data_IF_511064593559
#
_entry.id   IF_511064593559
#
_cell.length_a   1.000
_cell.length_b   1.000
_cell.length_c   1.000
_cell.angle_alpha   90.00
_cell.angle_beta   90.00
_cell.angle_gamma   90.00
#
_symmetry.space_group_name_H-M   'P 1'
#
loop_
_entity.id
_entity.type
_entity.pdbx_description
1 polymer ?
#
# COMPACT_ATOMS: atom_id res chain seq x y z
N UNK A 1 32.15 1.68 12.32
CA UNK A 1 31.56 0.78 12.38
C UNK A 1 29.90 0.24 13.29
N UNK A 2 29.02 1.14 12.99
CA UNK A 2 27.84 1.25 14.13
C UNK A 2 27.12 -0.51 14.08
N UNK A 3 27.07 -1.44 15.10
CA UNK A 3 26.30 -2.39 15.16
C UNK A 3 24.83 -1.99 15.01
N UNK A 4 24.17 -1.57 14.14
CA UNK A 4 22.66 -1.66 13.79
C UNK A 4 21.86 -2.72 14.94
N UNK A 5 20.61 -2.41 15.64
CA UNK A 5 20.39 -3.01 16.41
C UNK A 5 19.15 -4.06 15.82
N UNK A 6 19.19 -5.49 15.84
CA UNK A 6 18.35 -6.33 14.80
C UNK A 6 17.08 -6.01 15.54
N UNK A 7 16.12 -5.90 15.60
CA UNK A 7 14.28 -6.30 16.15
C UNK A 7 13.36 -6.79 15.13
N UNK A 8 13.14 -8.07 16.11
CA UNK A 8 11.78 -8.65 15.18
C UNK A 8 10.69 -8.03 15.19
N UNK A 9 9.67 -8.25 14.01
CA UNK A 9 8.58 -7.96 14.43
C UNK A 9 7.57 -9.44 14.47
N UNK A 10 5.98 -9.29 15.05
CA UNK A 10 5.72 -10.53 16.05
C UNK A 10 5.23 -11.44 14.75
N UNK A 11 5.54 -11.22 13.51
CA UNK A 11 5.08 -12.45 12.51
C UNK A 11 6.47 -13.23 11.93
N UNK A 12 7.57 -13.02 13.26
CA UNK A 12 8.92 -13.56 13.14
C UNK A 12 9.91 -12.48 11.66
N UNK A 13 9.68 -11.77 11.24
CA UNK A 13 10.85 -11.14 10.18
C UNK A 13 11.06 -10.26 11.15
N UNK A 14 12.85 -10.11 10.67
CA UNK A 14 13.78 -9.39 11.28
C UNK A 14 14.20 -8.22 10.13
N UNK A 15 14.10 -6.61 11.16
CA UNK A 15 14.97 -5.53 10.28
C UNK A 15 15.88 -4.80 11.62
N UNK A 16 16.83 -4.00 11.07
CA UNK A 16 17.78 -3.41 11.16
C UNK A 16 17.34 -2.08 11.29
N UNK A 17 17.11 -1.31 12.89
CA UNK A 17 16.44 -0.15 13.37
C UNK A 17 17.51 0.83 13.00
N UNK A 18 17.75 1.57 12.10
CA UNK A 18 18.85 2.84 11.59
C UNK A 18 18.66 4.15 12.21
N UNK A 19 18.12 4.30 13.45
CA UNK A 19 17.44 5.91 13.59
C UNK A 19 18.52 6.10 15.03
N UNK A 20 19.65 6.20 15.17
CA UNK A 20 20.50 6.80 16.32
C UNK A 20 21.43 8.30 15.72
N UNK A 21 20.63 9.23 15.47
CA UNK A 21 21.79 10.25 15.06
C UNK A 21 22.26 10.99 16.11
N UNK A 22 23.05 10.64 17.43
CA UNK A 22 22.98 11.52 18.30
C UNK A 22 24.41 12.64 17.37
N UNK A 23 23.81 13.92 17.73
CA UNK A 23 24.94 15.11 17.55
C UNK A 23 25.56 14.79 18.30
N UNK A 24 26.98 14.96 17.28
CA UNK A 24 28.02 15.63 17.96
C UNK A 24 28.60 16.71 17.25
N UNK A 25 28.82 17.66 18.49
CA UNK A 25 29.92 18.92 18.23
C UNK A 25 30.76 18.71 18.85
N UNK A 26 31.44 18.82 18.10
CA UNK A 26 33.33 18.89 18.30
C UNK A 26 34.10 20.44 17.15
N UNK A 27 34.61 21.46 18.49
CA UNK A 27 35.27 22.37 17.79
C UNK A 27 36.58 22.12 17.29
N UNK A 28 36.88 22.63 16.51
CA UNK A 28 38.59 22.87 15.92
C UNK A 28 38.99 23.84 15.51
N UNK A 29 39.91 24.53 16.53
CA UNK A 29 41.24 25.57 16.20
C UNK A 29 41.74 25.26 14.88
N UNK A 30 41.92 26.34 14.47
CA UNK A 30 43.27 26.60 13.49
C UNK A 30 44.61 25.74 13.26
N UNK A 31 45.39 25.41 12.48
CA UNK A 31 46.12 26.15 12.05
C UNK A 31 46.37 25.46 10.38
N UNK A 32 47.10 26.90 9.72
CA UNK A 32 47.14 27.24 8.42
C UNK A 32 48.57 26.53 8.18
N UNK A 33 49.04 26.12 7.10
CA UNK A 33 50.29 25.74 6.64
C UNK A 33 50.20 25.89 5.30
N UNK A 34 49.94 26.77 4.32
CA UNK A 34 50.13 26.92 2.86
C UNK A 34 51.28 26.05 2.35
N UNK A 35 51.41 24.64 1.64
CA UNK A 35 51.84 24.07 0.67
C UNK A 35 51.46 23.50 -0.38
N UNK A 36 51.68 24.61 -1.62
CA UNK A 36 51.62 24.85 -3.12
C UNK A 36 52.31 23.46 -3.38
N UNK A 37 51.59 22.34 -3.98
CA UNK A 37 51.42 21.39 -4.94
C UNK A 37 50.45 21.30 -5.76
N UNK A 38 51.49 22.07 -7.27
CA UNK A 38 50.29 21.48 -8.22
C UNK A 38 50.07 20.01 -8.44
N UNK A 39 49.02 19.77 -8.45
CA UNK A 39 48.19 18.32 -8.14
C UNK A 39 47.06 18.31 -9.34
N UNK A 40 47.31 17.57 -10.45
CA UNK A 40 45.95 17.01 -11.41
C UNK A 40 44.88 17.25 -10.40
N UNK A 41 43.84 18.49 -11.33
CA UNK A 41 42.52 18.30 -10.68
C UNK A 41 41.88 17.51 -11.39
N UNK A 42 41.23 16.39 -10.13
CA UNK A 42 40.58 14.85 -11.08
C UNK A 42 39.17 15.68 -12.11
N UNK A 43 38.73 15.27 -13.30
CA UNK A 43 37.93 15.96 -13.82
C UNK A 43 37.04 15.62 -13.03
N UNK A 44 36.28 16.11 -12.53
CA UNK A 44 34.71 16.30 -11.77
C UNK A 44 33.99 15.99 -12.92
N UNK A 45 33.39 14.65 -13.07
CA UNK A 45 32.40 14.47 -13.56
C UNK A 45 30.96 14.97 -12.77
N UNK A 46 30.70 16.39 -13.69
CA UNK A 46 29.64 16.82 -13.45
C UNK A 46 28.05 16.11 -13.89
N UNK A 47 28.30 15.17 -12.38
CA UNK A 47 26.46 14.31 -12.48
C UNK A 47 25.71 15.03 -13.20
N UNK A 48 25.45 14.31 -14.43
CA UNK A 48 24.29 15.26 -15.36
C UNK A 48 22.83 15.69 -14.67
N UNK A 49 22.46 16.53 -14.40
CA UNK A 49 21.09 17.09 -13.40
C UNK A 49 19.92 16.57 -14.43
N UNK A 50 19.01 16.18 -13.93
CA UNK A 50 17.57 15.77 -14.72
C UNK A 50 17.05 17.52 -15.66
N UNK A 51 17.19 17.27 -16.51
CA UNK A 51 16.90 18.68 -17.35
C UNK A 51 15.72 19.50 -17.13
N UNK A 52 15.53 20.33 -16.83
CA UNK A 52 14.13 21.33 -16.20
C UNK A 52 13.08 21.29 -17.79
N UNK A 53 11.97 21.62 -17.72
CA UNK A 53 11.04 22.10 -18.99
C UNK A 53 11.61 23.28 -19.35
N UNK A 54 12.20 22.73 -20.33
CA UNK A 54 12.86 24.43 -21.41
C UNK A 54 11.91 25.47 -22.10
N UNK A 55 12.36 26.06 -22.49
CA UNK A 55 11.58 27.25 -23.12
C UNK A 55 10.52 26.56 -24.27
N UNK A 56 10.96 25.36 -24.76
CA UNK A 56 10.44 24.95 -25.70
C UNK A 56 9.42 23.89 -25.63
N UNK A 57 9.05 23.67 -24.22
CA UNK A 57 8.34 22.66 -23.64
C UNK A 57 7.39 22.79 -23.61
N UNK A 58 6.05 22.49 -23.73
CA UNK A 58 4.27 22.88 -23.58
C UNK A 58 4.39 22.44 -22.20
N UNK A 59 3.96 23.07 -20.98
CA UNK A 59 3.47 22.79 -19.92
C UNK A 59 2.14 22.11 -19.77
N UNK A 60 1.86 20.92 -19.29
CA UNK A 60 0.81 20.02 -19.03
C UNK A 60 -0.38 19.86 -18.68
N UNK A 61 1.03 19.69 -16.94
CA UNK A 61 0.06 19.33 -15.71
C UNK A 61 -1.80 18.41 -15.53
N UNK A 62 -1.28 17.28 -16.60
CA UNK A 62 -1.97 16.37 -16.59
C UNK A 62 -1.62 15.39 -16.29
N UNK A 63 -2.66 13.70 -15.56
CA UNK A 63 -1.52 12.81 -15.19
C UNK A 63 -2.51 11.47 -15.53
N UNK A 64 -1.37 11.12 -15.95
CA UNK A 64 -1.60 9.82 -17.12
C UNK A 64 -1.40 8.61 -16.39
N UNK A 65 -1.98 7.33 -17.00
CA UNK A 65 -1.59 6.01 -16.47
C UNK A 65 -0.12 5.69 -17.19
N UNK A 66 0.44 4.55 -17.10
CA UNK A 66 1.45 4.23 -18.35
C UNK A 66 1.31 3.03 -18.50
N UNK A 67 1.77 2.74 -20.16
CA UNK A 67 1.34 1.55 -20.69
C UNK A 67 2.83 1.10 -20.84
N UNK A 68 3.08 -0.41 -20.62
CA UNK A 68 4.38 -1.05 -20.93
C UNK A 68 4.93 -1.31 -19.21
N UNK A 69 6.19 -1.97 -19.56
CA UNK A 69 6.75 -2.40 -18.57
C UNK A 69 8.10 -2.06 -18.59
N UNK A 70 9.35 -1.79 -17.41
CA UNK A 70 10.47 -1.77 -17.24
C UNK A 70 10.94 -0.55 -18.27
N UNK A 71 9.85 0.43 -18.47
CA UNK A 71 10.06 1.99 -19.05
C UNK A 71 11.25 2.63 -18.47
N UNK A 72 12.33 2.73 -19.30
CA UNK A 72 13.81 3.76 -18.49
C UNK A 72 13.13 5.35 -17.99
N UNK A 73 12.84 5.64 -17.17
CA UNK A 73 13.21 7.52 -16.72
C UNK A 73 14.64 7.63 -16.77
N UNK A 74 14.83 8.83 -18.04
CA UNK A 74 15.78 9.29 -18.49
C UNK A 74 16.26 11.04 -17.96
N UNK A 75 17.06 11.61 -17.78
CA UNK A 75 17.84 12.96 -17.79
C UNK A 75 17.29 13.72 -18.60
N UNK A 76 16.62 13.39 -19.83
CA UNK A 76 16.39 14.60 -20.53
C UNK A 76 15.33 14.00 -21.92
N UNK A 77 14.89 14.98 -22.90
CA UNK A 77 14.22 14.14 -23.75
C UNK A 77 14.84 13.96 -25.18
N UNK A 78 15.13 12.48 -24.68
CA UNK A 78 16.06 12.21 -25.97
C UNK A 78 16.57 10.58 -25.30
N UNK A 79 16.68 9.67 -26.45
CA UNK A 79 17.24 8.51 -25.78
C UNK A 79 18.85 8.25 -25.87
N UNK A 80 19.56 9.90 -26.10
CA UNK A 80 20.30 10.41 -26.01
C UNK A 80 20.91 10.80 -24.58
N UNK A 81 20.24 11.14 -23.65
CA UNK A 81 19.97 11.70 -22.53
C UNK A 81 19.98 10.07 -21.55
N UNK A 82 21.32 9.94 -20.57
CA UNK A 82 21.51 9.04 -19.98
C UNK A 82 20.20 8.50 -19.06
N UNK A 83 20.12 7.20 -18.68
CA UNK A 83 18.94 6.42 -17.80
C UNK A 83 19.32 6.70 -16.35
N UNK A 84 18.62 7.90 -15.72
CA UNK A 84 18.47 7.72 -14.10
C UNK A 84 19.01 6.65 -13.17
N UNK A 85 19.73 6.77 -12.28
CA UNK A 85 20.22 5.78 -11.69
C UNK A 85 19.43 5.74 -10.47
N UNK A 86 18.91 4.52 -9.93
CA UNK A 86 18.06 4.16 -8.51
C UNK A 86 19.22 3.71 -7.67
N UNK A 87 19.84 5.00 -7.11
CA UNK A 87 20.50 4.92 -6.15
C UNK A 87 20.31 3.71 -4.90
N UNK A 88 19.39 3.59 -4.38
CA UNK A 88 19.08 2.82 -3.63
C UNK A 88 19.24 1.50 -3.70
N UNK A 89 18.36 1.12 -4.95
CA UNK A 89 18.57 -0.43 -5.63
C UNK A 89 19.94 -0.83 -5.62
N UNK A 90 20.83 0.08 -6.29
CA UNK A 90 22.02 0.05 -7.19
C UNK A 90 23.00 -0.14 -5.49
N UNK A 91 22.87 0.35 -4.34
CA UNK A 91 23.53 -0.11 -3.58
C UNK A 91 23.04 -0.93 -2.45
N UNK A 92 21.97 -1.60 -2.49
CA UNK A 92 21.64 -2.78 -1.92
C UNK A 92 22.27 -3.61 -2.60
N UNK A 93 21.80 -4.15 -3.95
CA UNK A 93 22.14 -5.17 -4.86
C UNK A 93 23.58 -4.88 -5.96
N UNK A 94 24.21 -3.94 -5.72
CA UNK A 94 25.96 -3.87 -5.49
C UNK A 94 26.02 -3.81 -7.03
N UNK A 95 25.11 -3.63 -8.01
CA UNK A 95 25.43 -3.59 -9.47
C UNK A 95 23.95 -2.43 -9.98
N UNK A 96 24.58 -1.21 -10.83
CA UNK A 96 24.04 -0.96 -11.59
C UNK A 96 22.21 -0.82 -11.66
N UNK A 97 21.16 -0.13 -11.35
CA UNK A 97 19.89 -0.48 -11.50
C UNK A 97 19.86 1.05 -11.57
N UNK A 98 18.92 1.46 -13.05
CA UNK A 98 17.98 2.56 -13.77
C UNK A 98 16.96 2.29 -12.58
N UNK A 99 16.40 3.68 -12.74
CA UNK A 99 14.95 3.88 -12.56
C UNK A 99 13.85 3.43 -14.04
N UNK A 100 12.92 2.74 -13.52
CA UNK A 100 12.03 2.14 -14.71
C UNK A 100 10.49 2.26 -13.82
N UNK A 101 9.54 2.69 -14.47
CA UNK A 101 8.24 2.60 -14.49
C UNK A 101 7.38 1.90 -15.61
N UNK A 102 6.12 1.20 -15.10
CA UNK A 102 5.42 0.12 -15.75
C UNK A 102 4.00 0.90 -15.28
N UNK A 103 3.17 -0.35 -16.04
CA UNK A 103 1.80 0.07 -15.67
C UNK A 103 0.73 0.35 -14.04
N UNK A 104 1.71 -0.42 -13.35
CA UNK A 104 1.53 -0.25 -12.10
C UNK A 104 1.28 1.37 -11.34
N UNK A 105 1.89 2.08 -12.05
CA UNK A 105 1.97 3.25 -11.69
C UNK A 105 1.26 4.64 -12.51
N UNK A 106 0.95 5.57 -11.72
CA UNK A 106 0.43 6.95 -11.97
C UNK A 106 1.27 7.90 -11.45
N UNK A 107 1.16 8.62 -13.30
CA UNK A 107 2.66 9.53 -13.50
C UNK A 107 1.83 10.89 -13.46
N UNK A 108 2.17 12.38 -13.18
CA UNK A 108 1.94 13.51 -13.17
C UNK A 108 2.97 14.14 -14.46
N UNK A 109 2.58 14.60 -15.71
CA UNK A 109 2.80 15.05 -16.41
C UNK A 109 3.81 16.35 -16.29
N UNK A 110 4.41 17.37 -16.24
CA UNK A 110 4.75 18.44 -15.44
C UNK A 110 4.95 19.37 -17.38
N UNK A 111 5.68 18.71 -18.02
CA UNK A 111 5.91 19.69 -19.55
C UNK A 111 6.22 18.38 -20.65
N UNK A 112 5.84 18.15 -22.29
CA UNK A 112 6.24 17.43 -22.90
C UNK A 112 7.01 18.60 -23.78
N UNK A 113 7.96 17.61 -24.47
CA UNK A 113 9.01 18.71 -25.34
C UNK A 113 8.98 17.61 -26.73
N UNK A 114 8.58 17.74 -27.55
CA UNK A 114 8.70 16.83 -28.90
C UNK A 114 7.47 15.27 -28.60
N UNK A 115 8.34 13.94 -28.67
CA UNK A 115 7.92 13.05 -28.14
C UNK A 115 8.59 12.49 -27.04
N UNK A 116 8.53 13.64 -26.01
CA UNK A 116 9.07 13.19 -24.53
C UNK A 116 8.41 13.83 -23.57
N UNK A 117 7.95 13.53 -22.63
CA UNK A 117 7.27 14.22 -21.25
C UNK A 117 8.03 13.94 -20.22
N UNK A 118 8.21 15.24 -19.43
CA UNK A 118 8.79 15.03 -18.02
C UNK A 118 7.32 14.64 -16.85
N UNK A 119 7.79 13.46 -16.73
CA UNK A 119 7.39 13.06 -15.11
C UNK A 119 7.29 13.07 -13.59
N UNK A 120 6.49 13.04 -12.83
CA UNK A 120 7.09 12.57 -11.69
C UNK A 120 6.00 11.51 -11.13
N UNK A 121 5.80 10.54 -10.74
CA UNK A 121 5.04 9.41 -10.47
C UNK A 121 4.42 9.83 -9.14
N UNK A 122 3.03 9.71 -8.81
CA UNK A 122 2.07 10.32 -7.96
C UNK A 122 1.16 9.48 -8.04
N UNK A 123 1.08 7.97 -7.87
CA UNK A 123 0.93 6.85 -7.31
C UNK A 123 1.78 5.62 -7.89
N UNK A 124 2.42 4.85 -6.55
CA UNK A 124 2.47 4.96 -5.18
C UNK A 124 3.11 6.43 -4.64
N UNK A 125 2.15 6.97 -4.22
CA UNK A 125 3.29 8.47 -3.45
C UNK A 125 4.52 7.85 -2.74
N UNK A 126 4.78 6.80 -2.51
CA UNK A 126 6.02 6.64 -2.20
C UNK A 126 7.39 7.02 -3.23
N UNK A 127 6.99 6.71 -4.30
CA UNK A 127 7.91 6.90 -5.90
C UNK A 127 8.09 8.22 -5.87
N UNK A 128 6.81 9.00 -5.32
CA UNK A 128 7.03 10.39 -6.24
C UNK A 128 8.43 11.43 -5.97
N UNK A 129 9.24 11.00 -4.79
CA UNK A 129 10.78 11.72 -4.60
C UNK A 129 11.65 10.96 -5.60
N UNK A 130 11.37 9.95 -6.06
CA UNK A 130 12.32 9.13 -6.67
C UNK A 130 12.69 8.81 -8.34
N UNK A 131 10.90 8.35 -8.33
CA UNK A 131 10.84 8.19 -10.08
C UNK A 131 9.93 9.42 -10.69
N UNK A 132 11.17 10.46 -11.11
CA UNK A 132 10.74 11.80 -11.33
C UNK A 132 12.09 11.62 -12.73
N UNK A 133 11.67 12.09 -13.70
CA UNK A 133 12.32 12.78 -15.11
C UNK A 133 11.58 12.41 -16.58
N UNK A 134 12.38 11.93 -17.50
CA UNK A 134 11.86 12.24 -18.79
C UNK A 134 11.72 10.52 -19.23
N UNK A 135 10.14 10.22 -19.94
CA UNK A 135 9.67 9.51 -20.49
C UNK A 135 9.16 9.57 -22.12
N UNK A 136 9.18 8.81 -23.02
CA UNK A 136 8.65 8.52 -24.14
C UNK A 136 7.12 8.99 -24.01
N UNK A 137 6.77 10.23 -24.77
CA UNK A 137 4.95 10.21 -24.27
C UNK A 137 4.49 8.87 -24.91
N UNK A 138 4.63 8.47 -25.57
CA UNK A 138 3.59 6.79 -26.31
C UNK A 138 3.50 6.14 -25.15
N UNK A 139 3.81 6.10 -24.07
CA UNK A 139 3.98 5.24 -23.01
C UNK A 139 2.71 5.75 -22.04
N UNK A 140 2.54 7.52 -21.96
CA UNK A 140 1.45 7.38 -21.46
C UNK A 140 0.18 7.68 -21.64
N UNK A 141 -0.58 7.54 -21.26
CA UNK A 141 -2.54 6.97 -21.98
C UNK A 141 -3.24 7.70 -20.96
N UNK A 142 -4.51 8.41 -21.33
CA UNK A 142 -5.00 8.92 -20.50
C UNK A 142 -6.02 7.77 -19.61
N UNK A 143 -6.35 7.89 -18.70
CA UNK A 143 -7.53 7.44 -18.43
C UNK A 143 -8.63 7.31 -18.47
N UNK A 144 -9.55 5.93 -18.89
CA UNK A 144 -10.91 5.76 -20.14
C UNK A 144 -11.82 6.05 -18.55
N UNK A 145 -12.52 7.31 -18.67
CA UNK A 145 -13.72 7.70 -18.11
C UNK A 145 -14.50 6.93 -19.07
N UNK A 146 -16.13 6.59 -17.74
CA UNK A 146 -17.00 5.95 -18.28
C UNK A 146 -17.95 7.37 -18.42
N UNK A 147 -19.15 7.38 -19.15
CA UNK A 147 -20.33 8.02 -18.55
C UNK A 147 -20.83 8.80 -17.18
N UNK A 148 -20.32 8.03 -16.26
CA UNK A 148 -20.68 8.41 -14.91
C UNK A 148 -19.37 8.67 -13.85
N UNK A 149 -18.01 9.25 -15.03
CA UNK A 149 -17.38 9.64 -14.40
C UNK A 149 -15.92 8.55 -13.42
N UNK A 150 -16.83 7.29 -13.77
CA UNK A 150 -16.26 6.39 -13.04
C UNK A 150 -14.40 5.88 -13.86
N UNK A 151 -13.67 5.67 -13.78
CA UNK A 151 -12.16 5.05 -14.17
C UNK A 151 -12.93 3.68 -14.86
N UNK A 152 -12.75 3.49 -15.77
CA UNK A 152 -12.81 2.15 -16.47
C UNK A 152 -11.05 1.45 -17.10
N UNK A 153 -11.11 -0.05 -16.88
CA UNK A 153 -9.90 -0.60 -16.38
C UNK A 153 -10.10 -1.26 -17.80
N UNK A 154 -9.05 -1.56 -18.62
CA UNK A 154 -8.71 -2.03 -19.85
C UNK A 154 -7.38 -3.37 -19.59
N UNK A 155 -7.46 -3.98 -20.42
CA UNK A 155 -6.17 -4.93 -20.57
C UNK A 155 -4.94 -4.49 -20.58
N UNK A 156 -4.87 -3.21 -20.75
CA UNK A 156 -3.56 -2.60 -20.58
C UNK A 156 -2.84 -1.63 -19.07
N UNK A 157 -4.21 -2.07 -17.67
CA UNK A 157 -3.89 -1.86 -16.75
C UNK A 157 -3.77 -3.57 -15.92
N UNK A 158 -3.92 -4.68 -16.53
CA UNK A 158 -3.72 -5.98 -16.09
C UNK A 158 -1.92 -6.47 -16.53
N UNK A 159 -1.69 -7.12 -15.47
CA UNK A 159 -0.52 -7.80 -16.01
C UNK A 159 -0.76 -9.55 -16.05
N UNK A 160 -1.19 -9.91 -17.56
CA UNK A 160 -1.68 -11.43 -17.36
C UNK A 160 -0.28 -12.61 -17.87
N UNK A 161 -0.03 -13.15 -16.89
CA UNK A 161 0.80 -14.46 -16.84
C UNK A 161 -0.10 -15.39 -17.47
N UNK A 162 0.48 -16.61 -17.85
CA UNK A 162 -0.16 -18.09 -18.77
C UNK A 162 -1.34 -18.58 -17.76
N UNK A 163 -1.76 -18.44 -16.50
CA UNK A 163 -2.68 -18.92 -15.80
C UNK A 163 -3.73 -17.95 -15.78
N UNK A 164 -3.61 -16.43 -16.03
CA UNK A 164 -4.47 -15.42 -15.83
C UNK A 164 -4.83 -14.97 -17.20
N UNK A 165 -3.84 -15.51 -18.34
CA UNK A 165 -4.28 -14.88 -19.76
C UNK A 165 -5.56 -15.86 -20.15
N UNK A 166 -6.22 -16.96 -20.14
CA UNK A 166 -7.62 -17.35 -20.19
C UNK A 166 -8.22 -16.54 -19.76
N UNK A 167 -8.46 -16.03 -18.81
CA UNK A 167 -9.70 -15.66 -17.46
C UNK A 167 -9.38 -14.17 -18.30
N UNK A 168 -8.57 -13.24 -18.92
CA UNK A 168 -8.39 -12.37 -18.93
C UNK A 168 -9.82 -10.93 -18.37
N UNK A 169 -11.03 -11.67 -19.88
CA UNK A 169 -12.51 -11.02 -20.50
C UNK A 169 -12.94 -10.71 -18.67
N UNK A 170 -12.96 -11.93 -18.09
CA UNK A 170 -13.88 -12.08 -16.83
C UNK A 170 -13.01 -11.33 -15.89
N UNK A 171 -11.67 -11.31 -15.66
CA UNK A 171 -10.79 -10.33 -14.66
C UNK A 171 -10.93 -8.94 -14.79
N UNK A 172 -11.29 -8.43 -15.89
CA UNK A 172 -11.67 -7.13 -16.64
C UNK A 172 -12.95 -6.53 -16.04
N UNK A 173 -13.71 -7.11 -16.35
CA UNK A 173 -15.51 -7.63 -15.67
C UNK A 173 -15.67 -6.74 -14.43
N UNK A 174 -14.68 -8.09 -14.28
CA UNK A 174 -15.06 -8.35 -12.44
C UNK A 174 -14.42 -7.28 -11.86
N UNK A 175 -13.51 -6.77 -11.81
CA UNK A 175 -12.18 -5.50 -11.32
C UNK A 175 -13.26 -4.11 -11.44
N UNK A 176 -13.76 -4.20 -12.47
CA UNK A 176 -14.69 -2.75 -13.80
C UNK A 176 -15.88 -2.98 -12.22
N UNK A 177 -16.77 -4.16 -12.32
CA UNK A 177 -17.74 -3.71 -11.77
C UNK A 177 -17.60 -3.72 -10.22
N UNK A 178 -16.44 -4.44 -9.52
CA UNK A 178 -16.05 -3.99 -8.11
C UNK A 178 -15.90 -2.71 -7.70
N UNK A 179 -15.19 -2.24 -8.69
CA UNK A 179 -14.49 -0.20 -8.96
C UNK A 179 -15.91 0.52 -8.75
N UNK A 180 -16.81 -0.03 -9.88
CA UNK A 180 -17.84 1.30 -9.25
C UNK A 180 -18.65 0.78 -8.28
N UNK A 181 -19.14 -0.52 -7.89
CA UNK A 181 -20.27 -0.84 -6.86
C UNK A 181 -19.82 -0.70 -5.35
N UNK A 182 -18.53 -1.46 -5.29
CA UNK A 182 -17.59 -0.82 -4.16
C UNK A 182 -16.93 0.35 -3.37
N UNK A 183 -18.10 1.10 -2.78
CA UNK A 183 -17.40 2.56 -2.26
C UNK A 183 -15.88 2.29 -1.30
N UNK A 184 -15.29 1.50 -1.04
CA UNK A 184 -14.46 0.92 -0.38
C UNK A 184 -13.19 0.59 -0.83
N UNK A 185 -13.42 0.26 -2.63
CA UNK A 185 -12.77 -0.02 -3.73
C UNK A 185 -12.08 1.15 -4.54
N UNK A 186 -12.28 2.03 -4.37
CA UNK A 186 -11.77 3.86 -5.16
C UNK A 186 -10.77 3.64 -5.36
N UNK A 187 -9.38 2.71 -4.33
CA UNK A 187 -8.52 2.57 -4.87
C UNK A 187 -8.15 1.32 -5.20
N UNK A 188 -8.27 0.81 -6.33
CA UNK A 188 -7.86 -0.58 -7.18
C UNK A 188 -6.39 -1.20 -7.61
N UNK A 189 -5.81 -2.17 -7.03
CA UNK A 189 -4.16 -2.16 -7.63
C UNK A 189 -4.72 -3.43 -8.85
N UNK A 190 -4.88 -2.98 -9.77
CA UNK A 190 -5.36 -4.00 -10.74
C UNK A 190 -4.09 -5.02 -11.19
N UNK A 191 -3.09 -4.44 -11.12
CA UNK A 191 -1.80 -5.62 -10.75
C UNK A 191 -1.62 -6.78 -9.75
N UNK A 192 -2.77 -6.63 -8.68
CA UNK A 192 -2.56 -7.79 -7.89
C UNK A 192 -3.74 -8.91 -7.93
N UNK A 193 -4.71 -8.24 -9.21
CA UNK A 193 -5.91 -9.07 -9.89
C UNK A 193 -5.14 -10.64 -10.30
N UNK A 194 -5.59 -12.04 -9.74
CA UNK A 194 -4.90 -13.29 -10.09
C UNK A 194 -6.06 -13.86 -9.20
N UNK A 195 -5.92 -15.07 -9.66
CA UNK A 195 -6.46 -16.68 -9.16
C UNK A 195 -6.06 -16.60 -7.82
N UNK A 196 -7.53 -17.00 -6.89
CA UNK A 196 -6.88 -17.31 -5.59
C UNK A 196 -7.00 -18.81 -5.49
N UNK A 197 -5.62 -18.97 -4.68
CA UNK A 197 -5.05 -20.51 -4.07
C UNK A 197 -5.97 -21.08 -3.26
N UNK A 198 -6.39 -20.45 -2.29
CA UNK A 198 -7.76 -20.73 -1.24
C UNK A 198 -9.21 -20.83 -1.34
N UNK A 199 -9.41 -20.41 -2.44
CA UNK A 199 -11.05 -20.30 -2.72
C UNK A 199 -11.14 -20.91 -4.54
N UNK A 200 -12.04 -21.66 -4.77
CA UNK A 200 -12.69 -21.58 -6.38
C UNK A 200 -12.18 -23.29 -6.25
N UNK A 201 -11.77 -24.24 -7.48
CA UNK A 201 -11.53 -25.02 -8.06
C UNK A 201 -11.07 -24.75 -9.26
N UNK A 202 -10.15 -25.83 -10.18
CA UNK A 202 -9.54 -25.53 -10.87
C UNK A 202 -11.03 -25.49 -12.43
N UNK A 203 -12.21 -25.63 -11.85
CA UNK A 203 -13.45 -26.37 -12.89
C UNK A 203 -13.98 -24.39 -12.68
N UNK A 204 -13.75 -24.10 -11.27
CA UNK A 204 -14.72 -22.73 -10.81
C UNK A 204 -13.66 -22.03 -10.05
N UNK A 205 -12.78 -21.42 -10.46
CA UNK A 205 -11.75 -20.76 -10.72
C UNK A 205 -12.70 -19.39 -9.73
N UNK A 206 -11.77 -18.90 -8.13
CA UNK A 206 -11.96 -17.50 -7.97
C UNK A 206 -10.98 -16.98 -8.15
N UNK A 207 -11.10 -15.40 -8.24
CA UNK A 207 -10.71 -14.19 -8.65
C UNK A 207 -10.44 -13.65 -7.40
N UNK A 208 -9.49 -12.37 -7.51
CA UNK A 208 -8.78 -11.62 -6.38
C UNK A 208 -8.69 -10.59 -6.99
N UNK A 209 -8.85 -9.25 -6.10
CA UNK A 209 -8.25 -8.39 -6.71
C UNK A 209 -7.67 -7.16 -5.33
N UNK A 210 -7.13 -6.28 -5.04
CA UNK A 210 -6.52 -5.91 -3.72
C UNK A 210 -7.19 -4.07 -3.99
N UNK A 211 -8.18 -3.32 -3.08
CA UNK A 211 -8.36 -2.42 -2.79
C UNK A 211 -7.91 -1.82 -1.33
N UNK A 212 -7.91 -0.59 -1.31
CA UNK A 212 -6.98 0.12 -0.79
C UNK A 212 -5.96 0.68 -0.99
N UNK A 213 -5.15 1.49 0.13
CA UNK A 213 -3.94 2.42 0.78
C UNK A 213 -2.99 1.90 1.77
N UNK A 214 -2.19 1.52 1.50
CA UNK A 214 -1.05 1.44 3.17
C UNK A 214 -1.63 0.16 3.68
N UNK A 215 -1.44 0.57 5.01
CA UNK A 215 -2.36 -0.88 5.92
C UNK A 215 -3.84 -1.32 5.69
N UNK A 216 -4.58 -0.46 5.27
CA UNK A 216 -5.86 -0.27 4.79
C UNK A 216 -6.37 -1.41 3.46
N UNK A 217 -5.44 -2.01 2.90
CA UNK A 217 -5.54 -2.83 1.95
C UNK A 217 -6.50 -4.03 2.14
N UNK A 218 -7.25 -4.91 1.37
CA UNK A 218 -7.94 -6.23 1.76
C UNK A 218 -8.42 -6.65 0.26
N UNK A 219 -8.69 -7.80 -0.19
CA UNK A 219 -9.09 -8.16 -1.49
C UNK A 219 -10.39 -8.37 -1.35
N UNK A 220 -11.26 -8.24 -2.55
CA UNK A 220 -12.27 -8.44 -2.63
C UNK A 220 -12.56 -9.59 -3.67
N UNK A 221 -12.77 -10.82 -3.87
CA UNK A 221 -13.47 -11.97 -4.15
C UNK A 221 -14.27 -12.25 -5.30
N UNK A 222 -14.16 -12.77 -6.43
CA UNK A 222 -15.43 -12.62 -7.58
C UNK A 222 -15.11 -14.37 -8.34
N UNK A 223 -15.84 -14.89 -8.89
CA UNK A 223 -15.95 -15.89 -9.57
C UNK A 223 -16.53 -15.53 -11.01
N UNK A 224 -16.75 -16.54 -12.19
CA UNK A 224 -17.16 -15.91 -13.73
C UNK A 224 -18.78 -15.90 -13.09
N UNK A 225 -19.45 -16.74 -12.84
CA UNK A 225 -20.49 -16.39 -12.13
C UNK A 225 -21.36 -15.17 -11.23
N UNK A 226 -20.44 -14.63 -10.02
CA UNK A 226 -20.38 -13.68 -9.76
C UNK A 226 -20.83 -12.40 -10.38
N UNK A 227 -19.83 -12.34 -11.77
CA UNK A 227 -19.69 -11.30 -12.63
C UNK A 227 -21.36 -11.67 -13.74
N UNK A 228 -21.28 -12.87 -14.22
CA UNK A 228 -22.21 -13.27 -15.47
C UNK A 228 -23.76 -12.78 -14.52
N UNK A 229 -23.80 -13.66 -13.57
CA UNK A 229 -25.50 -12.94 -12.88
C UNK A 229 -25.16 -11.59 -11.85
N UNK A 230 -25.01 -10.67 -12.45
CA UNK A 230 -24.58 -9.24 -11.84
C UNK A 230 -25.08 -9.76 -10.55
N UNK A 231 -24.55 -10.64 -9.56
CA UNK A 231 -23.54 -10.25 -8.46
C UNK A 231 -23.48 -8.95 -8.18
N UNK A 232 -23.88 -8.23 -6.37
CA UNK A 232 -23.53 -6.86 -6.39
C UNK A 232 -22.30 -6.88 -5.19
N UNK A 233 -21.09 -5.96 -5.62
CA UNK A 233 -19.94 -6.06 -4.84
C UNK A 233 -19.80 -4.69 -3.64
N UNK A 234 -21.12 -4.35 -3.24
CA UNK A 234 -21.25 -3.37 -2.13
C UNK A 234 -20.62 -3.84 -1.23
N UNK A 235 -19.51 -2.32 -0.61
CA UNK A 235 -18.82 -2.48 0.61
C UNK A 235 -20.19 -2.64 1.63
N UNK A 236 -19.69 -4.05 2.60
CA UNK A 236 -20.19 -4.41 3.68
C UNK A 236 -20.46 -3.26 4.87
N UNK A 237 -21.18 -3.22 5.51
CA UNK A 237 -21.49 -2.81 6.54
C UNK A 237 -20.80 -2.66 7.70
N UNK A 238 -20.24 -2.10 8.28
CA UNK A 238 -20.03 -2.29 10.06
C UNK A 238 -21.10 -2.08 10.84
N UNK A 239 -20.50 -3.41 12.25
CA UNK A 239 -21.69 -2.86 13.21
C UNK A 239 -21.65 -1.70 13.25
N UNK A 240 -21.85 -0.63 14.51
CA UNK A 240 -21.45 0.55 15.19
C UNK A 240 -20.64 -0.06 16.57
N UNK A 241 -19.50 1.05 16.45
CA UNK A 241 -18.53 0.67 17.22
C UNK A 241 -19.03 0.58 18.94
N UNK A 242 -20.09 1.17 19.37
CA UNK A 242 -21.14 1.04 20.54
C UNK A 242 -21.34 0.02 20.55
N UNK A 243 -22.50 -0.19 20.05
CA UNK A 243 -22.89 -1.92 19.82
C UNK A 243 -22.15 -2.70 19.68
N UNK A 244 -21.15 -2.71 19.19
CA UNK A 244 -19.84 -3.84 19.21
C UNK A 244 -19.18 -4.08 20.93
N UNK A 245 -18.86 -3.08 21.39
CA UNK A 245 -18.75 -2.80 22.38
C UNK A 245 -19.22 -3.67 23.34
N UNK A 246 -21.37 -3.29 23.70
CA UNK A 246 -22.35 -3.65 23.72
C UNK A 246 -22.13 -5.04 24.04
N UNK A 247 -21.86 -5.76 22.72
CA UNK A 247 -22.12 -7.27 22.79
C UNK A 247 -20.73 -7.83 23.22
N UNK A 248 -20.02 -7.23 23.31
CA UNK A 248 -18.88 -8.15 23.58
C UNK A 248 -18.98 -7.83 25.58
N UNK A 249 -18.89 -6.86 26.12
CA UNK A 249 -19.50 -6.45 27.23
C UNK A 249 -20.82 -7.91 27.61
N UNK A 250 -21.75 -7.79 27.33
CA UNK A 250 -22.76 -8.63 27.46
C UNK A 250 -22.29 -10.49 27.13
N UNK A 251 -21.44 -10.54 26.60
CA UNK A 251 -20.67 -12.08 26.53
C UNK A 251 -19.78 -12.13 27.47
N UNK A 252 -19.07 -10.80 28.19
CA UNK A 252 -18.15 -11.35 29.28
C UNK A 252 -18.85 -11.57 29.97
N UNK A 253 -20.08 -11.02 30.91
CA UNK A 253 -21.55 -10.70 31.88
C UNK A 253 -21.86 -12.40 31.18
N UNK A 254 -22.17 -12.70 30.24
CA UNK A 254 -22.87 -13.94 30.48
C UNK A 254 -22.02 -15.34 30.69
N UNK A 255 -20.81 -14.67 31.02
CA UNK A 255 -19.46 -15.91 30.90
C UNK A 255 -18.72 -15.81 32.49
N UNK A 256 -19.30 -14.87 33.25
CA UNK A 256 -18.67 -14.44 34.54
C UNK A 256 -19.73 -15.14 35.48
N UNK A 257 -19.19 -15.32 36.69
CA UNK A 257 -19.39 -16.61 37.46
C UNK A 257 -20.13 -15.49 38.23
N UNK A 258 -19.90 -14.24 38.72
CA UNK A 258 -21.22 -13.29 39.16
C UNK A 258 -21.14 -12.27 38.25
N UNK A 259 -22.18 -12.04 37.25
CA UNK A 259 -22.30 -11.05 36.04
C UNK A 259 -22.76 -9.53 36.42
N UNK A 260 -22.97 -9.62 37.40
CA UNK A 260 -23.20 -8.15 38.43
C UNK A 260 -22.16 -7.59 38.42
N UNK A 261 -20.85 -8.17 38.64
CA UNK A 261 -19.95 -7.48 38.96
C UNK A 261 -18.88 -7.50 38.25
N UNK A 262 -19.15 -7.56 36.86
CA UNK A 262 -18.44 -7.31 35.76
C UNK A 262 -18.21 -5.54 35.37
N UNK A 263 -17.16 -5.26 35.77
CA UNK A 263 -16.26 -4.21 35.09
C UNK A 263 -15.24 -3.84 33.67
N UNK A 264 -15.99 -3.82 32.99
CA UNK A 264 -15.60 -3.50 31.61
C UNK A 264 -15.10 -2.38 30.87
N UNK A 265 -13.83 -2.39 30.82
CA UNK A 265 -13.16 -1.27 30.26
C UNK A 265 -13.65 -0.79 29.30
N UNK A 266 -14.01 0.37 28.62
CA UNK A 266 -14.49 0.91 28.05
C UNK A 266 -14.01 2.46 27.32
N UNK A 267 -12.72 2.43 27.95
CA UNK A 267 -11.71 3.94 27.73
C UNK A 267 -10.44 3.32 27.52
N UNK A 268 -10.19 3.05 28.33
CA UNK A 268 -8.50 3.08 29.01
C UNK A 268 -8.05 1.56 27.86
N UNK A 269 -8.52 0.65 27.94
CA UNK A 269 -8.22 -0.96 27.98
C UNK A 269 -8.90 -1.08 26.19
N UNK A 270 -9.94 -0.68 25.91
CA UNK A 270 -10.45 -0.59 24.46
C UNK A 270 -10.23 -0.54 23.58
N UNK A 271 -10.24 -1.13 22.38
CA UNK A 271 -9.62 -0.92 21.06
C UNK A 271 -11.02 -2.04 19.89
N UNK A 272 -10.94 -0.82 19.43
CA UNK A 272 -12.02 -1.58 18.44
C UNK A 272 -11.49 -1.27 17.00
N UNK A 273 -11.21 -2.05 16.33
CA UNK A 273 -10.66 -2.02 14.88
C UNK A 273 -11.59 -2.82 13.73
N UNK A 274 -12.06 -1.72 12.76
CA UNK A 274 -12.91 -1.86 11.74
C UNK A 274 -11.88 -3.25 10.46
N UNK A 275 -12.14 -4.08 9.96
CA UNK A 275 -11.58 -4.75 9.23
C UNK A 275 -12.68 -4.44 7.76
N UNK A 276 -11.69 -4.06 6.77
CA UNK A 276 -12.36 -3.69 5.12
C UNK A 276 -13.73 -4.52 4.38
N UNK A 277 -13.59 -5.91 5.36
CA UNK A 277 -14.82 -6.90 4.91
C UNK A 277 -15.72 -6.96 5.83
N UNK A 278 -15.80 -5.84 6.49
CA UNK A 278 -17.08 -5.57 7.22
C UNK A 278 -17.12 -6.44 8.68
N UNK A 279 -16.03 -6.72 9.19
CA UNK A 279 -15.88 -7.54 10.84
C UNK A 279 -15.62 -6.61 11.29
N UNK A 280 -15.64 -6.49 12.80
CA UNK A 280 -15.28 -4.97 13.54
C UNK A 280 -14.45 -5.87 15.30
N UNK A 281 -13.62 -6.14 15.12
CA UNK A 281 -12.99 -6.31 16.34
C UNK A 281 -12.79 -4.97 17.34
N UNK A 282 -13.23 -6.13 18.47
CA UNK A 282 -13.29 -5.38 19.90
C UNK A 282 -11.75 -6.38 20.75
N UNK A 283 -11.20 -5.34 21.17
CA UNK A 283 -10.50 -5.61 22.83
C UNK A 283 -10.15 -5.11 23.89
N UNK A 284 -10.48 -5.79 24.99
CA UNK A 284 -10.66 -5.05 25.93
C UNK A 284 -10.31 -5.83 26.86
N UNK A 285 -10.33 -4.77 28.46
CA UNK A 285 -9.93 -5.86 29.61
C UNK A 285 -10.82 -5.69 30.59
N UNK A 286 -11.66 -6.31 31.76
CA UNK A 286 -12.47 -6.37 32.77
C UNK A 286 -12.35 -7.53 33.46
N UNK A 287 -12.89 -6.39 34.87
CA UNK A 287 -12.77 -7.66 36.19
C UNK A 287 -14.17 -8.10 36.80
N UNK A 288 -13.80 -9.23 37.29
CA UNK A 288 -15.30 -9.55 37.67
C UNK A 288 -14.96 -10.83 38.62
N UNK A 289 -15.65 -11.25 39.95
CA UNK A 289 -15.65 -11.99 41.01
C UNK A 289 -15.58 -13.42 40.94
N UNK A 290 -14.87 -14.12 40.87
CA UNK A 290 -14.94 -15.92 40.94
C UNK A 290 -16.03 -16.16 41.27
N UNK A 291 -15.87 -17.49 41.75
CA UNK A 291 -17.01 -18.34 42.56
C UNK A 291 -16.53 -18.35 44.05
N UNK A 292 -15.26 -18.22 44.26
CA UNK A 292 -15.24 -17.39 45.46
C UNK A 292 -14.83 -16.45 46.28
N UNK A 293 -15.75 -15.39 45.47
CA UNK A 293 -15.71 -14.07 45.49
C UNK A 293 -14.15 -13.34 45.24
N UNK A 294 -13.23 -13.46 44.90
CA UNK A 294 -12.35 -12.84 43.95
C UNK A 294 -12.06 -12.43 43.22
N UNK A 295 -11.91 -11.00 43.17
CA UNK A 295 -11.60 -10.18 41.59
C UNK A 295 -10.85 -10.39 40.95
N UNK A 296 -10.74 -10.96 39.72
CA UNK A 296 -9.47 -11.61 38.62
C UNK A 296 -9.77 -10.35 37.80
N UNK A 297 -8.67 -9.99 36.99
CA UNK A 297 -8.75 -9.67 35.85
C UNK A 297 -8.71 -10.61 34.39
N UNK A 298 -9.72 -10.04 33.44
CA UNK A 298 -9.24 -10.88 32.57
C UNK A 298 -9.54 -9.67 30.99
N UNK A 299 -8.64 -10.54 30.12
CA UNK A 299 -8.54 -10.09 28.40
C UNK A 299 -9.68 -10.63 27.67
N UNK A 300 -10.20 -9.56 27.38
CA UNK A 300 -11.96 -10.38 26.30
C UNK A 300 -10.86 -10.04 25.19
N UNK A 301 -11.46 -10.80 23.82
CA UNK A 301 -11.92 -10.01 22.26
C UNK A 301 -12.33 -11.06 21.21
N UNK A 302 -13.39 -10.42 20.98
CA UNK A 302 -14.57 -10.40 20.40
C UNK A 302 -14.54 -9.82 18.64
N UNK A 303 -14.75 -10.87 17.98
CA UNK A 303 -15.23 -10.41 16.22
C UNK A 303 -16.57 -10.15 16.04
N UNK A 304 -16.66 -9.51 15.80
CA UNK A 304 -18.53 -9.09 15.32
C UNK A 304 -18.35 -8.54 13.47
N UNK A 305 -19.94 -8.91 12.99
CA UNK A 305 -20.19 -7.98 11.99
C UNK A 305 -21.48 -7.34 12.31
N UNK A 306 -22.25 -6.93 11.03
CA UNK A 306 -23.26 -6.52 10.80
C UNK A 306 -24.37 -7.31 11.33
N UNK A 307 -24.56 -8.33 11.51
CA UNK A 307 -25.25 -9.38 12.55
C UNK A 307 -25.24 -9.48 13.57
N UNK A 308 -24.11 -9.35 14.32
CA UNK A 308 -23.98 -9.53 15.42
C UNK A 308 -22.47 -10.08 16.03
N UNK A 309 -22.17 -10.53 16.87
CA UNK A 309 -21.35 -11.52 17.80
C UNK A 309 -20.66 -13.10 16.85
N UNK A 310 -20.24 -12.85 16.20
CA UNK A 310 -19.54 -14.29 15.84
C UNK A 310 -18.51 -15.32 16.23
N UNK A 311 -17.61 -14.77 17.42
CA UNK A 311 -16.07 -15.48 17.83
C UNK A 311 -16.65 -14.43 18.90
N UNK A 312 -16.04 -14.64 19.88
CA UNK A 312 -15.32 -14.40 21.57
C UNK A 312 -14.06 -15.42 21.87
N UNK A 313 -13.22 -14.62 22.16
CA UNK A 313 -12.16 -15.55 23.56
C UNK A 313 -12.30 -14.52 24.91
N UNK A 314 -11.84 -15.13 25.94
CA UNK A 314 -11.71 -14.62 27.02
C UNK A 314 -10.14 -15.14 27.75
N UNK A 315 -9.58 -14.70 28.55
CA UNK A 315 -8.19 -15.25 29.01
C UNK A 315 -8.14 -14.34 30.16
N UNK A 316 -7.20 -14.72 31.33
CA UNK A 316 -6.76 -13.95 32.28
C UNK A 316 -5.90 -12.88 31.90
N UNK A 317 -5.88 -12.22 31.94
CA UNK A 317 -5.30 -10.81 32.09
C UNK A 317 -4.15 -11.04 33.68
N UNK A 318 -2.48 -11.57 32.64
CA UNK A 318 -1.27 -11.66 33.62
C UNK A 318 -0.71 -10.48 34.06
#
# INVERSE_FOLDING_TARGET
MGKGVIKKLPDGTEYVDEDDDTMYKSKWLGIITILAMVGLLPATTFAESIKSCGSTSKKTGKSYKVNGSEINVRKGPGTNFGKIVNQKATRILKKTHYITIDNSVTVFEECSQGKWSKIRVTDPDYLSQSHRGWVASKFLRSKKIDSLGTEVFTGADFSFDRKTRPYKGIIIAGVNKIHRENSRCKNINTSSAYISSSKGSKSNPVFYVTCGKGYKVFNVFFSKSDVEKDKKFRAKKHISKSKASDLCENYAKSKASHPSTVDFSRIMELSVYETPNGRTRVRSTFTAKNSFNLELKHKISCLLDSNGLIEANISEAK
#
